data_IF_782469633379
#
_entry.id   IF_782469633379
#
_cell.length_a   1.000
_cell.length_b   1.000
_cell.length_c   1.000
_cell.angle_alpha   90.00
_cell.angle_beta   90.00
_cell.angle_gamma   90.00
#
_symmetry.space_group_name_H-M   'P 1'
#
loop_
_entity.id
_entity.type
_entity.pdbx_description
1 polymer ?
#
# COMPACT_ATOMS: atom_id res chain seq x y z
N UNK A 1 22.25 2.11 -12.60
CA UNK A 1 21.50 2.19 -10.31
C UNK A 1 21.62 0.47 -10.54
N UNK A 2 22.87 -0.20 -9.89
CA UNK A 2 22.92 -1.52 -9.85
C UNK A 2 21.46 -1.74 -8.61
N UNK A 3 20.53 -2.16 -8.61
CA UNK A 3 19.45 -2.32 -7.72
C UNK A 3 19.64 -2.06 -5.87
N UNK A 4 19.08 -0.99 -5.31
CA UNK A 4 20.17 -0.81 -3.76
C UNK A 4 18.59 -1.85 -3.22
N UNK A 5 19.01 -3.06 -2.81
CA UNK A 5 18.43 -4.14 -2.09
C UNK A 5 17.28 -2.88 -1.02
N UNK A 6 15.56 -3.22 -1.29
CA UNK A 6 14.65 -2.16 -0.69
C UNK A 6 14.89 -3.15 0.53
N UNK A 7 14.51 -2.27 1.83
CA UNK A 7 14.12 -2.93 3.19
C UNK A 7 13.29 -3.97 3.51
N UNK A 8 13.71 -4.90 3.57
CA UNK A 8 12.16 -6.11 4.18
C UNK A 8 11.33 -5.71 4.90
N UNK A 9 10.48 -4.50 4.09
CA UNK A 9 9.50 -3.76 5.19
C UNK A 9 8.13 -3.26 4.32
N UNK A 10 7.18 -3.73 4.78
CA UNK A 10 5.97 -3.66 4.67
C UNK A 10 5.39 -2.58 4.53
N UNK A 11 3.89 -1.79 4.14
CA UNK A 11 4.31 -0.13 4.89
C UNK A 11 2.51 0.07 4.80
N UNK A 12 2.14 0.65 5.27
CA UNK A 12 0.76 1.20 5.45
C UNK A 12 0.74 2.94 5.75
N UNK A 13 0.53 3.45 5.15
CA UNK A 13 0.62 5.27 5.96
C UNK A 13 -0.94 5.71 5.08
N UNK A 14 -1.46 6.42 6.47
CA UNK A 14 -3.31 6.65 6.22
C UNK A 14 -3.78 6.67 7.34
N UNK A 15 -4.95 7.11 7.55
CA UNK A 15 -5.88 6.83 8.49
C UNK A 15 -5.92 5.51 9.06
N UNK A 16 -6.03 5.29 10.41
CA UNK A 16 -6.06 4.32 11.16
C UNK A 16 -7.36 3.84 12.14
N UNK A 17 -8.84 4.26 10.65
CA UNK A 17 -10.00 3.61 11.12
C UNK A 17 -10.54 2.58 10.87
N UNK A 18 -10.93 1.79 11.90
CA UNK A 18 -11.54 0.34 11.90
C UNK A 18 -12.04 -0.04 10.54
N UNK A 19 -12.80 0.92 9.96
CA UNK A 19 -13.92 0.77 8.75
C UNK A 19 -12.71 0.54 7.67
N UNK A 20 -11.36 1.10 7.34
CA UNK A 20 -10.05 0.79 6.24
C UNK A 20 -9.18 0.03 6.41
N UNK A 21 -9.97 -1.65 6.94
CA UNK A 21 -9.43 -2.91 6.94
C UNK A 21 -8.04 -2.66 7.43
N UNK A 22 -7.81 -1.81 8.87
CA UNK A 22 -6.17 -1.71 8.99
C UNK A 22 -6.13 -2.95 9.97
N UNK A 23 -7.66 -3.40 10.50
CA UNK A 23 -7.27 -4.76 11.68
C UNK A 23 -6.95 -6.35 10.83
N UNK A 24 -7.49 -5.91 9.34
CA UNK A 24 -7.78 -7.13 8.67
C UNK A 24 -6.44 -7.28 8.09
N UNK A 25 -5.55 -6.31 7.68
CA UNK A 25 -4.52 -6.30 7.39
C UNK A 25 -3.22 -6.40 8.20
N UNK A 26 -3.58 -5.97 9.57
CA UNK A 26 -2.80 -6.85 10.52
C UNK A 26 -2.73 -8.33 10.87
N UNK A 27 -3.90 -8.50 11.37
CA UNK A 27 -4.22 -10.03 11.10
C UNK A 27 -3.75 -11.11 9.97
N UNK A 28 -4.01 -10.52 8.55
CA UNK A 28 -3.29 -11.25 7.28
C UNK A 28 -1.90 -11.27 7.49
N UNK A 29 -1.37 -9.85 8.20
CA UNK A 29 0.67 -10.32 7.61
C UNK A 29 0.58 -11.17 9.29
N UNK A 30 0.39 -11.02 10.17
CA UNK A 30 0.42 -11.99 11.30
C UNK A 30 0.81 -12.97 10.55
N UNK A 31 -0.67 -13.91 10.13
CA UNK A 31 -0.69 -15.04 9.48
C UNK A 31 0.05 -15.38 8.51
N UNK A 32 0.97 -14.59 7.45
CA UNK A 32 1.76 -14.78 6.49
C UNK A 32 3.13 -15.69 7.05
N UNK A 33 3.14 -17.02 6.34
CA UNK A 33 4.43 -17.76 6.51
C UNK A 33 5.76 -17.38 6.55
N UNK A 34 6.18 -16.31 5.66
CA UNK A 34 7.13 -15.22 5.43
C UNK A 34 7.08 -14.59 6.72
N UNK A 35 8.24 -14.76 7.79
CA UNK A 35 8.17 -14.08 8.88
C UNK A 35 9.36 -12.66 9.09
N UNK A 36 10.10 -13.12 7.67
CA UNK A 36 11.30 -12.18 7.35
C UNK A 36 11.02 -10.32 6.94
N UNK A 37 9.98 -9.96 7.06
CA UNK A 37 9.03 -8.98 6.90
C UNK A 37 8.64 -8.00 7.85
N UNK A 38 8.89 -7.22 8.25
CA UNK A 38 7.90 -5.63 9.14
C UNK A 38 6.85 -4.98 8.16
N UNK A 39 5.68 -4.97 9.26
CA UNK A 39 4.78 -3.94 8.74
C UNK A 39 4.85 -2.52 9.53
N UNK A 40 5.53 -1.53 8.94
CA UNK A 40 5.63 -0.56 9.31
C UNK A 40 4.03 0.23 9.05
N UNK A 41 3.28 0.96 10.11
CA UNK A 41 1.79 1.61 10.12
C UNK A 41 2.06 3.25 10.34
N UNK A 42 1.64 4.39 9.76
CA UNK A 42 2.11 5.59 9.95
C UNK A 42 0.64 5.63 10.18
N UNK A 43 -0.12 7.35 10.81
CA UNK A 43 -1.35 7.60 10.69
C UNK A 43 -1.55 7.82 12.20
N UNK A 44 -3.08 7.92 11.92
CA UNK A 44 -4.24 8.20 13.60
C UNK A 44 -5.26 7.94 13.11
N UNK A 45 -6.11 7.74 14.24
CA UNK A 45 -7.65 7.21 13.83
C UNK A 45 -8.27 6.30 14.87
N UNK A 46 -9.12 5.97 14.88
CA UNK A 46 -10.09 5.17 16.09
C UNK A 46 -9.47 3.88 16.51
N UNK A 47 -8.80 3.02 15.42
CA UNK A 47 -8.17 1.92 16.30
C UNK A 47 -6.62 1.95 16.55
N UNK A 48 -6.40 3.39 16.86
CA UNK A 48 -4.97 3.42 17.13
C UNK A 48 -4.57 2.28 18.57
N UNK A 49 -5.70 2.79 19.41
CA UNK A 49 -5.45 1.91 21.01
C UNK A 49 -4.77 0.58 20.72
N UNK A 50 -5.96 -0.38 20.29
CA UNK A 50 -5.60 -1.82 19.37
C UNK A 50 -4.40 -2.01 19.11
N UNK A 51 -3.98 -0.68 18.10
CA UNK A 51 -2.94 -0.90 16.73
C UNK A 51 -1.37 -0.71 18.23
N UNK A 52 -1.53 0.27 18.99
CA UNK A 52 -0.65 0.06 19.99
C UNK A 52 -0.57 -1.30 20.90
N UNK A 53 -1.43 -1.53 21.53
CA UNK A 53 -1.35 -2.92 22.12
C UNK A 53 -0.91 -4.28 21.05
N UNK A 54 -1.35 -4.43 20.01
CA UNK A 54 -0.80 -5.11 19.30
C UNK A 54 0.63 -5.28 18.82
N UNK A 55 1.00 -4.18 18.15
CA UNK A 55 2.53 -3.58 18.14
C UNK A 55 3.27 -4.19 19.43
N UNK A 56 3.01 -3.64 20.84
CA UNK A 56 3.77 -4.32 21.98
C UNK A 56 3.87 -5.71 22.40
N UNK A 57 2.97 -6.66 21.51
CA UNK A 57 2.85 -8.11 21.23
C UNK A 57 3.88 -8.38 20.05
N UNK A 58 4.22 -7.62 19.09
CA UNK A 58 4.36 -8.28 17.91
C UNK A 58 5.29 -7.48 17.57
N UNK A 59 6.75 -8.06 17.65
CA UNK A 59 7.89 -7.47 16.74
C UNK A 59 7.77 -6.92 15.36
N UNK A 60 7.04 -7.54 14.62
CA UNK A 60 6.77 -7.45 13.14
C UNK A 60 5.98 -6.64 13.24
N UNK A 61 5.05 -6.16 14.29
CA UNK A 61 4.00 -4.68 13.96
C UNK A 61 4.89 -3.46 14.66
N UNK A 62 5.27 -2.37 13.70
CA UNK A 62 5.83 -1.06 14.24
C UNK A 62 4.93 -0.01 13.91
N UNK A 63 4.13 0.53 15.06
CA UNK A 63 3.57 1.31 14.90
C UNK A 63 4.32 2.55 15.05
N UNK A 64 4.16 3.65 14.12
CA UNK A 64 5.28 5.31 13.89
C UNK A 64 4.36 6.49 14.15
N UNK A 65 3.17 6.25 14.22
CA UNK A 65 2.33 7.69 14.51
C UNK A 65 2.30 8.56 13.83
N UNK A 66 1.76 9.94 13.79
CA UNK A 66 1.75 10.57 12.77
C UNK A 66 3.17 11.29 12.47
N UNK A 67 3.40 11.03 11.55
CA UNK A 67 5.23 11.77 11.00
C UNK A 67 4.59 12.97 9.88
N UNK A 68 5.36 13.79 9.18
CA UNK A 68 5.65 15.13 8.47
C UNK A 68 4.98 14.21 7.22
N UNK A 69 4.48 14.50 6.24
CA UNK A 69 4.37 14.21 4.70
C UNK A 69 5.64 13.70 3.70
N UNK A 70 6.65 14.69 4.01
CA UNK A 70 8.54 14.31 3.38
C UNK A 70 8.89 13.11 4.13
N UNK A 71 8.86 12.97 5.32
CA UNK A 71 9.52 11.44 6.06
C UNK A 71 8.34 10.57 5.28
N UNK A 72 6.91 10.50 5.39
CA UNK A 72 6.31 9.70 4.48
C UNK A 72 6.89 9.26 3.34
N UNK A 73 6.99 10.28 2.01
CA UNK A 73 7.59 9.94 0.74
C UNK A 73 8.75 9.75 0.89
N UNK A 74 9.33 9.78 1.84
CA UNK A 74 10.88 9.42 1.85
C UNK A 74 11.06 7.94 2.23
N UNK A 75 10.30 7.58 2.90
CA UNK A 75 10.04 6.73 3.51
C UNK A 75 9.51 5.04 2.87
N UNK A 76 8.34 5.38 1.76
CA UNK A 76 7.58 4.99 0.66
C UNK A 76 8.44 4.42 -0.60
N UNK A 77 9.95 5.25 -0.45
CA UNK A 77 10.87 5.24 -1.42
C UNK A 77 11.85 3.69 -1.03
N UNK A 78 11.80 3.23 0.42
CA UNK A 78 12.55 2.32 0.83
C UNK A 78 12.12 1.06 1.31
N UNK A 79 10.82 1.00 1.06
CA UNK A 79 10.04 -0.19 1.41
C UNK A 79 9.66 -1.50 0.75
N UNK A 80 9.73 -2.06 0.40
CA UNK A 80 9.73 -3.43 -0.15
C UNK A 80 8.17 -3.72 -0.82
N UNK A 81 7.14 -3.01 -0.20
CA UNK A 81 5.81 -3.09 -0.37
C UNK A 81 5.15 -2.24 0.07
N UNK A 82 4.00 -1.43 -0.54
CA UNK A 82 3.02 -0.38 -0.16
C UNK A 82 1.79 -1.26 -0.53
N UNK A 83 1.44 -1.13 1.03
CA UNK A 83 -0.29 -1.61 1.26
C UNK A 83 -1.31 -1.04 1.35
N UNK A 84 -2.92 -0.80 0.90
CA UNK A 84 -4.03 -0.34 0.89
C UNK A 84 -4.75 -1.45 1.05
N UNK A 85 -5.45 -1.69 2.06
CA UNK A 85 -6.38 -2.71 2.85
C UNK A 85 -7.75 -2.39 2.71
N UNK A 86 -8.08 -0.94 2.49
CA UNK A 86 -9.40 -0.34 2.33
C UNK A 86 -10.50 -1.61 1.79
N UNK A 87 -11.11 -1.94 2.47
CA UNK A 87 -12.72 -3.27 2.35
C UNK A 87 -13.21 -2.56 0.85
N UNK A 88 -13.40 -3.27 -0.22
CA UNK A 88 -14.27 -3.26 -0.86
C UNK A 88 -15.71 -3.11 -1.07
N UNK A 89 -16.25 -3.85 0.08
CA UNK A 89 -17.95 -3.75 0.78
C UNK A 89 -18.06 -2.36 1.15
N UNK A 90 -17.64 -1.00 1.13
CA UNK A 90 -18.23 0.10 1.25
C UNK A 90 -18.86 0.88 -0.36
N UNK A 91 -19.79 1.34 0.01
CA UNK A 91 -20.43 1.98 -1.19
C UNK A 91 -19.58 3.28 -1.94
N UNK A 92 -18.70 3.69 -0.95
CA UNK A 92 -17.94 4.98 -1.64
C UNK A 92 -16.62 4.80 -1.97
N UNK A 93 -16.52 3.22 -1.95
CA UNK A 93 -15.21 2.62 -2.95
C UNK A 93 -15.52 2.31 -4.47
N UNK A 94 -16.63 2.10 -4.95
CA UNK A 94 -17.74 2.09 -6.22
C UNK A 94 -16.97 3.60 -6.96
N UNK A 95 -17.62 4.61 -6.74
CA UNK A 95 -17.52 5.94 -6.79
C UNK A 95 -15.84 6.40 -7.39
N UNK A 96 -15.11 6.79 -6.42
CA UNK A 96 -13.94 7.16 -6.07
C UNK A 96 -12.83 6.26 -6.86
N UNK A 97 -11.64 6.76 -7.12
CA UNK A 97 -10.45 6.33 -7.49
C UNK A 97 -10.04 6.87 -6.19
N UNK A 98 -8.91 5.88 -5.26
CA UNK A 98 -8.27 6.09 -4.21
C UNK A 98 -7.28 6.89 -4.54
N UNK A 99 -7.26 8.30 -3.40
CA UNK A 99 -5.79 9.20 -4.24
C UNK A 99 -4.46 9.09 -3.55
N UNK A 100 -4.85 7.57 -2.42
CA UNK A 100 -3.51 6.93 -2.02
C UNK A 100 -2.86 6.13 -2.53
N UNK A 101 -3.54 5.25 -3.59
CA UNK A 101 -2.83 4.61 -4.55
C UNK A 101 -2.13 5.07 -5.46
N UNK A 102 -2.92 6.63 -6.03
CA UNK A 102 -1.85 7.76 -6.52
C UNK A 102 -0.75 8.08 -6.48
N UNK A 103 -0.39 8.26 -4.90
CA UNK A 103 0.74 8.79 -4.45
C UNK A 103 1.59 7.56 -4.36
N UNK A 104 1.05 6.39 -3.76
CA UNK A 104 1.75 4.99 -3.44
C UNK A 104 2.45 4.75 -5.06
N UNK A 105 1.47 4.97 -6.31
CA UNK A 105 2.13 4.49 -7.06
C UNK A 105 3.37 5.34 -7.76
N UNK A 106 3.37 7.18 -7.11
CA UNK A 106 4.49 8.18 -7.27
C UNK A 106 5.48 7.64 -6.70
N UNK A 107 5.53 7.10 -5.72
CA UNK A 107 6.83 6.26 -5.00
C UNK A 107 7.80 5.81 -5.91
N UNK A 108 7.34 5.00 -6.71
CA UNK A 108 8.36 3.89 -7.56
C UNK A 108 8.52 2.49 -6.77
N UNK A 109 8.09 2.33 -5.86
CA UNK A 109 7.61 1.47 -5.03
C UNK A 109 6.13 0.10 -5.35
N UNK A 110 6.58 -1.06 -5.32
CA UNK A 110 5.05 -2.17 -5.59
C UNK A 110 3.93 -1.97 -5.28
N UNK A 111 2.76 -1.67 -5.10
CA UNK A 111 1.70 -1.46 -4.47
C UNK A 111 1.04 -2.47 -4.39
N UNK A 112 0.57 -3.21 -3.64
CA UNK A 112 -1.05 -4.22 -3.11
C UNK A 112 -1.88 -3.56 -2.65
N UNK A 113 -3.27 -3.50 -3.20
CA UNK A 113 -4.20 -2.88 -2.69
C UNK A 113 -5.44 -4.02 -2.82
N UNK A 114 -6.38 -3.79 -2.20
CA UNK A 114 -8.27 -4.40 -2.35
C UNK A 114 -8.56 -4.02 -4.30
N UNK A 115 -8.88 -5.03 -4.79
CA UNK A 115 -9.58 -5.05 -6.22
C UNK A 115 -10.65 -3.92 -5.45
N UNK A 116 -10.43 -2.57 -5.99
CA UNK A 116 -12.15 -1.39 -5.98
C UNK A 116 -12.51 -1.15 -7.21
N UNK A 117 -13.81 -1.48 -6.84
CA UNK A 117 -14.39 -1.31 -8.15
C UNK A 117 -14.17 0.72 -8.58
N UNK A 118 -13.81 1.46 -8.15
CA UNK A 118 -13.41 2.78 -8.60
C UNK A 118 -11.79 3.12 -8.87
N UNK A 119 -11.36 1.63 -9.33
CA UNK A 119 -10.10 1.51 -9.83
C UNK A 119 -10.37 1.03 -11.21
N UNK A 120 -10.18 1.79 -12.59
CA UNK A 120 -10.10 1.64 -13.67
C UNK A 120 -9.11 0.56 -13.97
N UNK A 121 -9.61 -0.52 -15.33
CA UNK A 121 -8.89 -1.92 -15.79
C UNK A 121 -7.42 -1.38 -16.11
N UNK A 122 -7.53 0.08 -16.65
CA UNK A 122 -6.13 0.08 -16.78
C UNK A 122 -5.06 0.33 -16.26
N UNK A 123 -5.17 0.74 -14.62
CA UNK A 123 -4.42 0.53 -13.46
C UNK A 123 -4.05 -1.19 -13.55
N UNK A 124 -4.85 -2.44 -13.63
CA UNK A 124 -4.45 -3.37 -13.83
C UNK A 124 -2.90 -4.05 -13.93
N UNK A 125 -2.62 -3.62 -14.73
CA UNK A 125 -1.07 -3.47 -15.16
C UNK A 125 0.18 -3.10 -14.07
N UNK A 126 -0.32 -2.55 -13.78
CA UNK A 126 0.88 -1.37 -12.55
C UNK A 126 0.65 -1.67 -11.08
N UNK A 127 -0.59 -2.67 -10.83
CA UNK A 127 -1.21 -2.54 -9.31
C UNK A 127 -0.88 -4.25 -8.67
N UNK A 128 -1.30 -4.81 -7.71
CA UNK A 128 -1.09 -5.85 -7.33
C UNK A 128 -2.11 -6.02 -6.65
N UNK A 129 -3.02 -7.10 -6.42
CA UNK A 129 -4.83 -7.36 -6.13
C UNK A 129 -4.49 -8.01 -4.84
N UNK A 130 -5.42 -7.45 -3.63
CA UNK A 130 -6.04 -8.74 -2.95
C UNK A 130 -7.72 -8.91 -3.60
N UNK A 131 -7.75 -9.86 -4.56
CA UNK A 131 -9.09 -10.07 -4.93
C UNK A 131 -10.04 -10.80 -4.34
N UNK A 132 -9.28 -11.73 -2.68
CA UNK A 132 -10.15 -12.29 -1.99
C UNK A 132 -9.57 -11.03 -0.79
N UNK A 133 -10.72 -10.57 0.41
CA UNK A 133 -10.29 -10.24 1.23
C UNK A 133 -10.30 -11.21 2.85
N UNK A 134 -10.17 -12.25 2.77
CA UNK A 134 -10.26 -13.37 3.56
C UNK A 134 -8.61 -13.16 4.26
N UNK A 135 -8.74 -13.08 5.70
CA UNK A 135 -7.14 -13.34 6.45
C UNK A 135 -6.26 -13.99 5.46
N UNK A 136 -6.59 -15.39 5.65
CA UNK A 136 -5.99 -16.42 4.70
C UNK A 136 -5.50 -15.74 2.83
N UNK A 137 -6.27 -15.56 2.82
CA UNK A 137 -6.06 -14.98 1.24
C UNK A 137 -4.91 -13.67 1.26
N UNK A 138 -5.79 -12.91 1.45
CA UNK A 138 -4.59 -11.62 1.95
C UNK A 138 -2.66 -11.96 2.05
N UNK A 139 -3.20 -12.65 3.50
CA UNK A 139 -1.87 -13.66 3.92
C UNK A 139 -1.08 -14.14 3.02
N UNK A 140 -1.79 -15.10 2.00
CA UNK A 140 -0.86 -15.69 0.75
C UNK A 140 -0.69 -14.88 -0.28
N UNK A 141 -1.88 -13.94 -0.63
CA UNK A 141 -1.18 -12.75 -1.75
C UNK A 141 -0.25 -11.54 -1.25
N UNK A 142 0.31 -11.51 0.34
CA UNK A 142 1.17 -10.91 0.74
C UNK A 142 2.50 -11.70 0.69
N UNK A 143 2.63 -12.77 0.62
CA UNK A 143 3.40 -13.69 0.68
C UNK A 143 3.90 -14.09 -0.83
N UNK A 144 2.95 -14.01 -2.06
CA UNK A 144 3.29 -14.36 -3.07
C UNK A 144 4.07 -12.86 -3.17
N UNK A 145 3.17 -11.86 -3.88
CA UNK A 145 4.09 -11.02 -4.24
C UNK A 145 5.63 -10.28 -3.49
N UNK A 146 5.63 -10.45 -2.14
CA UNK A 146 7.08 -10.37 -1.60
C UNK A 146 8.29 -11.63 -1.88
N UNK A 147 7.50 -12.76 -2.48
CA UNK A 147 8.56 -13.71 -3.31
C UNK A 147 8.80 -13.84 -4.54
N UNK A 148 7.99 -12.83 -4.94
CA UNK A 148 8.08 -12.53 -6.95
C UNK A 148 9.75 -12.10 -6.80
N UNK A 149 10.44 -12.31 -8.22
CA UNK A 149 11.39 -11.51 -8.61
C UNK A 149 11.54 -10.17 -8.10
N UNK A 150 12.30 -9.27 -7.34
CA UNK A 150 12.47 -8.21 -7.08
C UNK A 150 12.57 -6.83 -8.28
N UNK A 151 13.60 -7.73 -9.19
CA UNK A 151 13.82 -7.26 -10.06
C UNK A 151 12.42 -5.94 -11.00
N UNK A 152 11.34 -7.43 -11.18
CA UNK A 152 10.34 -7.78 -12.25
C UNK A 152 9.26 -6.47 -11.22
N UNK A 153 8.97 -6.48 -9.86
CA UNK A 153 8.30 -6.03 -9.39
C UNK A 153 8.47 -4.24 -8.95
N UNK A 154 9.53 -4.41 -9.00
CA UNK A 154 10.49 -2.65 -9.54
C UNK A 154 10.40 -2.25 -10.93
N UNK A 155 10.63 -3.08 -12.05
CA UNK A 155 10.03 -2.51 -13.38
C UNK A 155 8.78 -2.28 -13.21
N UNK A 156 7.64 -3.06 -12.70
CA UNK A 156 6.26 -2.69 -13.11
C UNK A 156 5.73 -1.50 -11.99
N UNK A 157 6.19 -1.41 -10.92
CA UNK A 157 6.44 -0.02 -9.92
C UNK A 157 6.85 1.00 -10.93
N UNK A 158 8.36 0.92 -11.41
CA UNK A 158 8.31 2.44 -12.45
C UNK A 158 7.85 2.78 -13.36
N UNK A 159 7.10 1.71 -14.05
CA UNK A 159 5.97 1.95 -15.53
C UNK A 159 4.82 2.26 -14.90
N UNK A 160 4.93 2.18 -12.84
CA UNK A 160 3.41 2.48 -12.70
C UNK A 160 3.35 4.22 -12.39
N UNK A 161 5.08 4.28 -11.64
CA UNK A 161 5.06 5.81 -11.60
C UNK A 161 5.47 6.74 -12.67
N UNK A 162 5.66 6.16 -13.91
CA UNK A 162 6.07 7.02 -15.20
C UNK A 162 4.42 7.45 -15.72
N UNK A 163 3.64 6.38 -15.32
CA UNK A 163 2.46 6.60 -15.84
C UNK A 163 1.71 7.21 -15.22
N UNK A 164 1.36 7.34 -13.94
CA UNK A 164 0.90 8.80 -12.95
C UNK A 164 1.81 9.67 -13.09
N UNK A 165 3.01 10.36 -13.67
CA UNK A 165 3.59 11.46 -13.60
C UNK A 165 2.65 12.05 -15.22
N UNK A 166 3.16 11.22 -16.01
CA UNK A 166 2.68 11.22 -17.24
C UNK A 166 1.25 12.33 -17.66
N UNK A 167 0.33 11.26 -16.49
CA UNK A 167 -0.85 11.98 -16.87
C UNK A 167 -1.60 12.75 -15.93
N UNK A 168 -0.84 13.16 -14.58
CA UNK A 168 -0.75 14.46 -13.86
C UNK A 168 -0.23 16.01 -14.69
N UNK A 169 0.75 15.48 -15.50
CA UNK A 169 1.15 16.38 -16.09
C UNK A 169 -0.52 16.75 -17.22
N UNK A 170 -0.58 15.78 -18.24
CA UNK A 170 -1.56 16.28 -19.02
C UNK A 170 -2.77 16.59 -18.40
N UNK A 171 -3.29 16.46 -17.22
CA UNK A 171 -4.06 16.85 -16.37
C UNK A 171 -4.39 18.37 -15.98
N UNK A 172 -2.93 18.96 -15.46
CA UNK A 172 -2.58 19.99 -15.40
C UNK A 172 -2.15 21.48 -16.30
N UNK A 173 -2.42 20.61 -17.15
CA UNK A 173 -2.26 21.27 -18.21
C UNK A 173 -3.57 21.52 -19.41
N UNK A 174 -4.91 20.59 -18.93
CA UNK A 174 -5.71 20.78 -19.15
C UNK A 174 -6.41 21.74 -18.57
N UNK A 175 -6.20 21.92 -17.03
CA UNK A 175 -6.64 22.78 -16.18
C UNK A 175 -6.10 24.22 -16.22
N UNK A 176 -5.13 24.25 -17.00
CA UNK A 176 -4.69 25.57 -17.76
C UNK A 176 -5.54 26.34 -19.00
N UNK A 177 -6.13 25.35 -19.65
CA UNK A 177 -6.48 25.67 -20.68
C UNK A 177 -8.35 25.99 -20.54
N UNK A 178 -8.57 25.86 -19.27
CA UNK A 178 -10.18 26.52 -18.99
C UNK A 178 -10.33 27.57 -18.23
#
# INVERSE_FOLDING_TARGET
NKGRRREKVCMYSGSIHKVYGIKKLLDSFLAMNNTDYILEIYGDGDYRAELVELAAKHDRIIYKGLVSRDVIVARQKQVALLINPRPSSYEYTQYSFPPKIMEYMLSGTPVLTTKLPGIPAEYDKYLYYFEDESIEAMANKMSEVLSMDYTECLRKASEAQSYVMNEKNNFLQMKKLL
#
